data_IF_872893144975
#
_entry.id   IF_872893144975
#
_cell.length_a   1.000
_cell.length_b   1.000
_cell.length_c   1.000
_cell.angle_alpha   90.00
_cell.angle_beta   90.00
_cell.angle_gamma   90.00
#
_symmetry.space_group_name_H-M   'P 1'
#
loop_
_entity.id
_entity.type
_entity.pdbx_description
1 polymer ?
#
# COMPACT_ATOMS: atom_id res chain seq x y z
N UNK A 1 -34.29 -42.53 59.74
CA UNK A 1 -34.25 -41.36 60.35
C UNK A 1 -32.93 -40.89 60.26
N UNK A 2 -32.44 -39.85 59.38
CA UNK A 2 -31.39 -38.76 59.81
C UNK A 2 -31.76 -37.98 58.61
N UNK A 3 -31.81 -36.77 59.00
CA UNK A 3 -32.74 -35.96 58.20
C UNK A 3 -31.35 -34.75 58.03
N UNK A 4 -30.98 -34.51 56.66
CA UNK A 4 -29.50 -34.05 56.37
C UNK A 4 -30.18 -32.25 56.11
N UNK A 5 -29.90 -31.53 56.77
CA UNK A 5 -30.86 -30.03 57.21
C UNK A 5 -29.88 -29.33 55.89
N UNK A 6 -29.85 -28.85 54.94
CA UNK A 6 -28.33 -27.99 54.49
C UNK A 6 -30.15 -27.09 54.03
N UNK A 7 -29.48 -25.78 54.73
CA UNK A 7 -30.16 -24.73 54.39
C UNK A 7 -30.31 -24.54 52.65
N UNK A 8 -31.30 -23.83 52.41
CA UNK A 8 -31.39 -23.13 51.17
C UNK A 8 -30.26 -22.03 51.04
N UNK A 9 -29.24 -21.92 50.15
CA UNK A 9 -29.00 -20.50 49.78
C UNK A 9 -29.15 -20.37 48.27
N UNK A 10 -29.78 -19.29 48.28
CA UNK A 10 -30.67 -18.94 46.86
C UNK A 10 -29.78 -18.41 46.32
N UNK A 11 -28.62 -19.14 45.66
CA UNK A 11 -28.08 -18.85 44.24
C UNK A 11 -28.68 -19.59 43.30
N UNK A 12 -29.55 -19.52 42.74
CA UNK A 12 -30.37 -19.66 41.69
C UNK A 12 -29.38 -19.02 40.55
N UNK A 13 -28.19 -19.42 39.96
CA UNK A 13 -27.56 -18.57 38.41
C UNK A 13 -28.77 -18.58 37.67
N UNK A 14 -29.56 -17.71 36.95
CA UNK A 14 -29.97 -17.41 35.70
C UNK A 14 -29.37 -17.91 34.85
N UNK A 15 -30.06 -19.25 34.08
CA UNK A 15 -29.44 -19.55 32.95
C UNK A 15 -30.00 -19.03 31.91
N UNK A 16 -29.04 -18.00 31.87
CA UNK A 16 -29.25 -17.25 30.34
C UNK A 16 -28.64 -18.09 29.50
N UNK A 17 -29.03 -18.79 28.11
CA UNK A 17 -28.64 -19.03 27.73
C UNK A 17 -27.65 -18.35 26.86
N UNK A 18 -26.05 -18.27 27.47
CA UNK A 18 -25.13 -17.22 26.56
C UNK A 18 -24.75 -17.87 25.45
N UNK A 19 -25.78 -17.46 24.19
CA UNK A 19 -25.28 -17.07 22.75
C UNK A 19 -23.52 -17.02 22.73
N UNK A 20 -23.17 -18.23 22.55
CA UNK A 20 -21.75 -17.74 22.09
C UNK A 20 -21.85 -17.23 20.90
N UNK A 21 -22.21 -15.84 21.15
CA UNK A 21 -21.96 -14.57 19.78
C UNK A 21 -20.21 -15.16 19.51
N UNK A 22 -19.85 -15.73 18.54
CA UNK A 22 -18.63 -15.37 18.18
C UNK A 22 -18.39 -14.22 17.81
N UNK A 23 -17.56 -13.63 18.78
CA UNK A 23 -17.00 -12.62 18.87
C UNK A 23 -15.60 -11.93 17.82
N UNK A 24 -16.92 -11.64 16.56
CA UNK A 24 -15.48 -11.22 15.70
C UNK A 24 -14.86 -10.76 15.96
N UNK A 25 -13.37 -11.66 15.71
CA UNK A 25 -11.92 -10.81 16.20
C UNK A 25 -11.96 -8.92 16.22
N UNK A 26 -11.68 -8.20 16.87
CA UNK A 26 -11.07 -7.14 16.84
C UNK A 26 -9.79 -7.27 16.37
N UNK A 27 -9.76 -7.31 15.31
CA UNK A 27 -8.70 -7.52 14.57
C UNK A 27 -8.56 -7.03 12.86
N UNK A 28 -8.61 -5.39 13.05
CA UNK A 28 -7.61 -4.56 11.97
C UNK A 28 -8.37 -3.56 11.85
N UNK A 29 -8.23 -2.03 13.00
CA UNK A 29 -8.11 -0.89 12.49
C UNK A 29 -7.13 -0.36 11.88
N UNK A 30 -7.44 -0.33 10.18
CA UNK A 30 -6.41 0.79 9.47
C UNK A 30 -7.57 1.46 8.92
N UNK A 31 -7.91 2.83 9.40
CA UNK A 31 -8.47 3.60 9.17
C UNK A 31 -9.97 4.20 9.12
N UNK A 32 -10.45 3.13 10.06
CA UNK A 32 -11.67 3.55 10.63
C UNK A 32 -12.83 3.30 9.66
N UNK A 33 -12.85 2.71 8.63
CA UNK A 33 -13.62 2.04 8.15
C UNK A 33 -14.08 0.58 8.33
N UNK A 34 -15.05 0.15 8.58
CA UNK A 34 -15.38 -0.83 8.91
C UNK A 34 -14.91 -2.13 7.85
N UNK A 35 -14.30 -3.29 8.03
CA UNK A 35 -13.96 -3.97 6.85
C UNK A 35 -15.05 -4.87 6.73
N UNK A 36 -15.69 -4.17 5.35
CA UNK A 36 -17.12 -5.00 5.06
C UNK A 36 -16.51 -5.70 4.24
N UNK A 37 -16.72 -7.12 4.71
CA UNK A 37 -16.50 -8.67 3.82
C UNK A 37 -17.25 -8.15 2.38
N UNK A 38 -16.46 -7.64 1.19
CA UNK A 38 -17.36 -7.97 0.03
C UNK A 38 -17.67 -9.06 -0.36
N UNK A 39 -18.87 -9.02 -1.34
CA UNK A 39 -19.51 -10.58 -1.14
C UNK A 39 -18.78 -10.53 -2.33
N UNK A 40 -19.16 -11.65 -3.20
CA UNK A 40 -18.39 -12.45 -4.80
C UNK A 40 -19.23 -11.20 -5.89
N UNK A 41 -20.51 -11.29 -5.59
CA UNK A 41 -21.16 -10.91 -6.66
C UNK A 41 -21.04 -8.73 -6.53
N UNK A 42 -20.78 -8.59 -5.29
CA UNK A 42 -20.52 -7.29 -5.22
C UNK A 42 -19.01 -6.82 -5.96
N UNK A 43 -18.32 -7.41 -5.66
CA UNK A 43 -17.22 -7.51 -6.17
C UNK A 43 -16.96 -7.04 -7.74
N UNK A 44 -17.54 -8.16 -8.50
CA UNK A 44 -17.83 -8.59 -9.84
C UNK A 44 -18.58 -7.20 -10.45
N UNK A 45 -19.51 -6.69 -9.85
CA UNK A 45 -20.08 -5.93 -10.20
C UNK A 45 -19.41 -4.55 -10.30
N UNK A 46 -18.78 -4.21 -9.35
CA UNK A 46 -17.93 -2.90 -8.65
C UNK A 46 -16.52 -3.13 -10.01
N UNK A 47 -15.99 -3.77 -9.95
CA UNK A 47 -14.65 -4.44 -11.46
C UNK A 47 -15.45 -4.53 -12.32
N UNK A 48 -16.65 -4.72 -13.11
CA UNK A 48 -17.46 -4.41 -14.34
C UNK A 48 -17.33 -2.86 -14.49
N UNK A 49 -18.00 -2.15 -13.56
CA UNK A 49 -17.94 -1.01 -13.36
C UNK A 49 -16.54 0.01 -13.75
N UNK A 50 -15.12 -0.60 -13.31
CA UNK A 50 -14.21 0.31 -13.60
C UNK A 50 -14.04 0.65 -14.92
N UNK A 51 -13.53 1.98 -14.69
CA UNK A 51 -13.45 2.89 -16.35
C UNK A 51 -12.34 4.07 -16.06
N UNK A 52 -11.59 4.03 -17.39
CA UNK A 52 -10.44 4.82 -17.16
C UNK A 52 -11.03 6.20 -17.15
N UNK A 53 -10.92 7.15 -16.22
CA UNK A 53 -10.67 8.54 -16.36
C UNK A 53 -9.80 9.67 -17.02
N UNK A 54 -10.32 10.85 -17.45
CA UNK A 54 -9.29 12.27 -18.23
C UNK A 54 -8.83 12.80 -16.87
N UNK A 55 -7.69 13.57 -17.20
CA UNK A 55 -7.24 14.35 -16.28
C UNK A 55 -7.52 15.49 -15.88
N UNK A 56 -9.33 15.69 -16.43
CA UNK A 56 -10.12 16.97 -16.03
C UNK A 56 -11.12 16.23 -15.47
N UNK A 57 -11.18 15.16 -14.98
CA UNK A 57 -11.73 14.10 -14.25
C UNK A 57 -11.47 14.24 -12.75
N UNK A 58 -10.11 13.86 -12.65
CA UNK A 58 -9.30 13.81 -11.21
C UNK A 58 -10.07 15.13 -10.03
N UNK A 59 -10.37 14.05 -8.61
CA UNK A 59 -11.06 14.53 -7.63
C UNK A 59 -12.35 15.20 -7.76
N UNK A 60 -12.88 14.78 -9.15
CA UNK A 60 -14.22 14.81 -9.30
C UNK A 60 -15.38 13.73 -8.62
N UNK A 61 -16.58 13.65 -8.66
CA UNK A 61 -17.25 12.87 -7.78
C UNK A 61 -17.43 11.41 -7.82
N UNK A 62 -17.38 11.36 -9.85
CA UNK A 62 -17.48 10.12 -9.86
C UNK A 62 -15.99 9.43 -10.09
N UNK A 63 -14.88 10.04 -9.85
CA UNK A 63 -13.78 9.51 -10.21
C UNK A 63 -13.36 8.79 -8.17
N UNK A 64 -14.02 9.79 -7.47
CA UNK A 64 -14.04 9.62 -6.02
C UNK A 64 -14.80 8.65 -5.57
N UNK A 65 -16.02 8.16 -6.41
CA UNK A 65 -16.70 6.94 -5.99
C UNK A 65 -15.54 5.67 -6.73
N UNK A 66 -14.55 5.85 -7.70
CA UNK A 66 -14.09 4.54 -8.32
C UNK A 66 -13.06 4.75 -7.69
N UNK A 67 -12.31 5.79 -6.74
CA UNK A 67 -11.23 5.59 -5.93
C UNK A 67 -11.92 4.65 -4.58
N UNK A 68 -12.89 4.95 -4.11
CA UNK A 68 -13.67 4.26 -3.15
C UNK A 68 -13.83 2.96 -3.23
N UNK A 69 -14.21 2.70 -4.61
CA UNK A 69 -14.29 1.48 -4.96
C UNK A 69 -12.94 0.24 -4.96
N UNK A 70 -12.10 0.60 -5.73
CA UNK A 70 -10.74 0.37 -5.68
C UNK A 70 -10.27 0.14 -4.57
N UNK A 71 -10.47 1.26 -3.71
CA UNK A 71 -9.83 0.99 -1.88
C UNK A 71 -10.40 -0.36 -1.48
N UNK A 72 -11.80 -0.79 -1.57
CA UNK A 72 -13.12 -1.41 -0.99
C UNK A 72 -12.25 -2.80 -1.81
N UNK A 73 -12.05 -2.83 -2.99
CA UNK A 73 -11.48 -4.00 -3.69
C UNK A 73 -10.15 -4.44 -2.93
N UNK A 74 -9.18 -3.49 -2.95
CA UNK A 74 -8.50 -3.87 -3.03
C UNK A 74 -8.07 -4.62 -0.98
N UNK A 75 -8.93 -3.77 -0.30
CA UNK A 75 -8.82 -4.19 1.02
C UNK A 75 -9.36 -6.10 1.37
N UNK A 76 -10.30 -6.02 0.54
CA UNK A 76 -10.87 -7.41 -0.03
C UNK A 76 -9.82 -8.52 -0.28
N UNK A 77 -9.17 -7.97 -1.53
CA UNK A 77 -8.17 -9.19 -2.33
C UNK A 77 -7.02 -9.13 -1.28
N UNK A 78 -6.62 -8.11 -0.56
CA UNK A 78 -5.19 -8.74 0.85
C UNK A 78 -5.75 -9.49 2.19
N UNK A 79 -7.12 -9.35 1.86
CA UNK A 79 -8.01 -10.05 3.05
C UNK A 79 -8.05 -11.37 2.72
N UNK A 80 -8.26 -11.51 1.33
CA UNK A 80 -8.70 -13.37 0.68
C UNK A 80 -7.52 -13.80 0.59
N UNK A 81 -6.57 -13.42 0.20
CA UNK A 81 -4.78 -13.56 0.17
C UNK A 81 -4.34 -14.03 1.83
N UNK A 82 -4.66 -12.94 2.52
CA UNK A 82 -3.92 -13.27 4.40
C UNK A 82 -4.41 -14.86 4.54
N UNK A 83 -5.71 -14.60 4.20
CA UNK A 83 -6.91 -16.25 4.67
C UNK A 83 -6.47 -17.27 3.69
N UNK A 84 -5.88 -16.99 2.94
CA UNK A 84 -5.46 -18.39 1.66
C UNK A 84 -6.60 -18.73 1.26
N UNK A 85 -7.86 -17.78 0.90
CA UNK A 85 -9.44 -17.70 0.75
C UNK A 85 -9.20 -17.73 -0.73
N UNK A 86 -10.40 -18.13 -1.65
CA UNK A 86 -10.73 -17.76 -3.00
C UNK A 86 -10.19 -16.22 -3.43
N UNK A 87 -9.51 -16.39 -4.29
CA UNK A 87 -9.46 -14.74 -5.22
C UNK A 87 -9.99 -14.19 -6.05
N UNK A 88 -11.72 -14.52 -5.07
CA UNK A 88 -12.60 -14.40 -6.07
C UNK A 88 -12.15 -12.77 -6.91
N UNK A 89 -11.68 -11.32 -6.21
CA UNK A 89 -11.74 -10.43 -6.59
C UNK A 89 -10.61 -10.49 -7.88
N UNK A 90 -9.30 -10.94 -7.59
CA UNK A 90 -8.30 -11.25 -8.66
C UNK A 90 -9.10 -11.42 -10.07
N UNK A 91 -9.91 -12.76 -10.07
CA UNK A 91 -10.27 -13.53 -11.20
C UNK A 91 -11.60 -12.50 -11.78
N UNK A 92 -12.53 -11.85 -10.91
CA UNK A 92 -13.23 -10.36 -11.72
C UNK A 92 -12.53 -9.97 -12.50
N UNK A 93 -11.23 -9.26 -12.12
CA UNK A 93 -9.95 -8.29 -12.73
C UNK A 93 -10.05 -8.89 -13.83
N UNK A 94 -9.39 -9.84 -14.17
CA UNK A 94 -9.09 -11.28 -15.00
C UNK A 94 -9.85 -11.46 -16.07
N UNK A 95 -11.40 -11.78 -15.72
CA UNK A 95 -12.36 -11.97 -16.03
C UNK A 95 -12.94 -10.86 -17.22
N UNK A 96 -12.86 -9.47 -15.95
CA UNK A 96 -13.49 -8.36 -17.13
C UNK A 96 -12.44 -7.47 -17.53
N UNK A 97 -11.06 -8.12 -17.95
CA UNK A 97 -10.48 -7.25 -18.54
C UNK A 97 -9.83 -6.05 -18.16
N UNK A 98 -9.87 -6.19 -16.38
CA UNK A 98 -9.72 -4.12 -15.98
C UNK A 98 -7.89 -4.01 -15.75
N UNK A 99 -7.21 -4.89 -15.94
CA UNK A 99 -5.93 -4.19 -15.99
C UNK A 99 -5.19 -3.49 -16.50
N UNK A 100 -5.37 -3.47 -17.99
CA UNK A 100 -5.03 -2.23 -18.73
C UNK A 100 -5.64 -0.59 -18.08
N UNK A 101 -7.02 -0.65 -17.69
CA UNK A 101 -7.76 0.41 -16.66
C UNK A 101 -7.38 0.84 -15.46
N UNK A 102 -6.79 0.03 -14.68
CA UNK A 102 -5.95 0.21 -13.59
C UNK A 102 -4.50 0.67 -13.63
N UNK A 103 -3.92 0.01 -14.83
CA UNK A 103 -3.01 0.82 -15.79
C UNK A 103 -2.60 2.12 -16.05
N UNK A 104 -3.60 2.24 -16.91
CA UNK A 104 -4.09 3.88 -17.07
C UNK A 104 -4.41 5.04 -16.20
N UNK A 105 -5.25 4.45 -15.23
CA UNK A 105 -5.80 4.79 -13.82
C UNK A 105 -4.28 5.43 -13.00
N UNK A 106 -3.37 4.51 -12.79
CA UNK A 106 -1.88 4.58 -12.47
C UNK A 106 -0.98 6.06 -13.02
N UNK A 107 -1.18 5.75 -14.64
CA UNK A 107 -0.23 6.89 -14.68
C UNK A 107 -0.92 7.86 -15.06
N UNK A 108 -2.25 8.21 -15.01
CA UNK A 108 -2.93 9.29 -14.84
C UNK A 108 -2.78 9.72 -13.33
N UNK A 109 -2.47 9.14 -12.48
CA UNK A 109 -2.11 10.00 -11.21
C UNK A 109 -1.26 10.32 -11.37
N UNK A 110 -0.17 9.38 -11.45
CA UNK A 110 1.30 9.52 -11.94
C UNK A 110 1.31 11.43 -12.65
N UNK A 111 0.96 11.19 -13.42
CA UNK A 111 1.01 12.36 -14.71
C UNK A 111 0.21 13.90 -13.82
N UNK A 112 -1.02 13.26 -13.17
CA UNK A 112 -1.48 14.36 -12.14
C UNK A 112 -0.61 15.45 -11.14
N UNK A 113 -0.08 13.96 -10.67
CA UNK A 113 0.83 14.82 -9.07
C UNK A 113 2.18 15.76 -9.92
N UNK A 114 2.54 15.33 -10.98
CA UNK A 114 3.86 16.43 -12.14
C UNK A 114 3.03 17.00 -12.58
N UNK A 115 1.93 17.32 -13.00
CA UNK A 115 1.62 18.82 -13.92
C UNK A 115 0.60 19.33 -13.37
N UNK A 116 0.01 18.68 -12.29
CA UNK A 116 -1.77 19.40 -11.91
C UNK A 116 -1.02 19.87 -10.44
N UNK A 117 -0.73 18.74 -9.78
CA UNK A 117 -0.58 19.27 -8.43
C UNK A 117 0.80 20.78 -7.99
N UNK A 118 1.12 20.75 -8.59
CA UNK A 118 2.12 21.93 -8.67
C UNK A 118 1.61 23.75 -8.44
N UNK A 119 0.51 23.58 -9.71
CA UNK A 119 0.09 24.72 -9.91
C UNK A 119 -1.65 24.43 -9.25
N UNK A 120 -1.99 23.71 -8.08
CA UNK A 120 -3.39 23.80 -7.52
C UNK A 120 -2.94 24.06 -6.22
N UNK A 121 -1.47 23.42 -5.45
CA UNK A 121 -1.13 23.13 -4.03
C UNK A 121 -1.08 24.78 -3.59
N UNK A 122 -0.82 25.54 -4.28
CA UNK A 122 -1.28 26.99 -3.65
C UNK A 122 -2.12 27.27 -3.53
N UNK A 123 -3.27 27.15 -3.90
CA UNK A 123 -5.04 27.59 -3.58
C UNK A 123 -5.44 26.46 -2.99
N UNK A 124 -5.15 25.42 -2.12
CA UNK A 124 -5.52 24.31 -1.58
C UNK A 124 -5.99 24.94 -0.02
N UNK A 125 -6.83 25.45 0.11
CA UNK A 125 -7.34 25.59 1.30
C UNK A 125 -7.24 24.86 2.48
N UNK A 126 -7.16 24.74 3.55
CA UNK A 126 -7.53 24.06 5.04
C UNK A 126 -9.04 23.53 4.95
N UNK A 127 -9.41 22.65 5.09
CA UNK A 127 -10.46 22.10 5.00
C UNK A 127 -11.31 20.95 3.84
N UNK A 128 -12.25 20.96 2.99
CA UNK A 128 -12.61 19.56 2.31
C UNK A 128 -11.73 19.52 0.95
N UNK A 129 -11.17 20.76 0.37
CA UNK A 129 -10.44 20.70 -0.56
C UNK A 129 -8.84 20.02 -0.14
N UNK A 130 -8.35 20.02 0.83
CA UNK A 130 -7.12 19.43 1.29
C UNK A 130 -7.25 18.00 1.64
N UNK A 131 -8.42 17.96 1.91
CA UNK A 131 -8.96 16.15 2.33
C UNK A 131 -9.40 15.73 0.94
N UNK A 132 -9.63 16.24 -0.07
CA UNK A 132 -9.68 15.84 -1.59
C UNK A 132 -8.54 15.76 -1.99
N UNK A 133 -7.48 16.54 -2.19
CA UNK A 133 -6.43 16.72 -2.56
C UNK A 133 -5.40 15.18 -1.70
N UNK A 134 -5.75 14.96 -0.68
CA UNK A 134 -4.71 14.02 0.01
C UNK A 134 -5.08 12.42 -0.58
N UNK A 135 -6.58 12.69 -0.98
CA UNK A 135 -7.92 11.26 -1.29
C UNK A 135 -6.69 10.79 -2.77
N UNK A 136 -6.44 12.37 -3.94
CA UNK A 136 -6.09 12.32 -5.07
C UNK A 136 -4.86 11.63 -4.66
N UNK A 137 -3.96 11.92 -4.44
CA UNK A 137 -2.38 11.56 -3.75
C UNK A 137 -2.14 10.19 -3.57
N UNK A 138 -3.04 10.01 -2.42
CA UNK A 138 -3.31 8.43 -1.69
C UNK A 138 -3.62 7.55 -2.76
N UNK A 139 -4.48 7.62 -3.86
CA UNK A 139 -4.93 6.81 -4.92
C UNK A 139 -3.71 6.11 -5.93
N UNK A 140 -2.75 6.59 -5.46
CA UNK A 140 -1.46 6.55 -6.44
C UNK A 140 -1.03 5.08 -5.72
N UNK A 141 -0.83 5.04 -3.99
CA UNK A 141 -0.74 4.43 -2.92
C UNK A 141 -1.86 2.86 -3.57
N UNK A 142 -2.73 3.05 -3.11
CA UNK A 142 -3.97 1.92 -3.71
C UNK A 142 -4.07 1.34 -5.14
N UNK A 143 -3.61 1.75 -5.86
CA UNK A 143 -3.21 1.17 -7.27
C UNK A 143 -2.14 0.37 -7.40
N UNK A 144 -0.95 1.22 -6.49
CA UNK A 144 0.21 0.25 -6.35
C UNK A 144 -0.05 -0.92 -5.58
N UNK A 145 -0.37 -0.73 -3.88
CA UNK A 145 -0.78 -2.29 -3.60
C UNK A 145 -1.71 -3.06 -4.23
N UNK A 146 -2.97 -2.43 -5.05
CA UNK A 146 -3.70 -3.37 -5.64
C UNK A 146 -3.08 -3.93 -7.06
N UNK A 147 -2.61 -3.79 -7.60
CA UNK A 147 -1.56 -4.12 -8.71
C UNK A 147 -0.35 -5.25 -8.33
N UNK A 148 0.20 -4.96 -7.57
CA UNK A 148 1.06 -5.73 -6.58
C UNK A 148 0.38 -7.08 -6.08
N UNK A 149 -0.85 -7.17 -5.56
CA UNK A 149 -1.74 -8.24 -4.88
C UNK A 149 -2.13 -8.61 -6.44
N UNK A 150 -2.41 -8.18 -7.82
CA UNK A 150 -3.01 -8.48 -9.03
C UNK A 150 -1.68 -9.65 -9.45
N UNK A 151 -1.22 -9.05 -9.45
CA UNK A 151 0.30 -9.68 -10.34
C UNK A 151 1.26 -10.37 -9.58
N UNK A 152 0.87 -11.01 -8.15
CA UNK A 152 1.70 -11.92 -7.42
C UNK A 152 1.68 -13.44 -7.98
N UNK A 153 0.77 -13.50 -8.81
CA UNK A 153 0.88 -14.36 -9.70
C UNK A 153 1.12 -14.77 -10.82
N UNK A 154 1.58 -15.95 -11.67
CA UNK A 154 2.06 -15.61 -13.32
C UNK A 154 0.81 -15.24 -14.14
N UNK A 155 -0.35 -15.32 -13.86
CA UNK A 155 -1.52 -15.36 -15.20
C UNK A 155 -1.94 -13.59 -14.59
N UNK A 156 -1.45 -12.97 -13.56
CA UNK A 156 -1.83 -11.65 -13.63
C UNK A 156 -1.09 -11.12 -14.55
N UNK A 157 0.31 -11.30 -14.18
CA UNK A 157 1.42 -10.89 -15.19
C UNK A 157 0.94 -11.06 -16.59
N UNK A 158 0.37 -12.23 -17.06
CA UNK A 158 0.40 -12.55 -18.45
C UNK A 158 -0.87 -11.85 -18.70
N UNK A 159 -1.88 -11.77 -18.20
CA UNK A 159 -3.09 -10.67 -18.04
C UNK A 159 -2.67 -9.32 -18.53
N UNK A 160 -1.54 -8.87 -18.07
CA UNK A 160 -1.07 -7.41 -18.58
C UNK A 160 -1.13 -7.05 -19.82
N UNK A 161 -0.48 -8.05 -20.53
CA UNK A 161 -0.28 -7.91 -21.97
C UNK A 161 0.63 -6.99 -22.70
N UNK A 162 0.23 -5.95 -23.39
CA UNK A 162 1.09 -4.84 -23.68
C UNK A 162 0.97 -3.79 -22.50
N UNK A 163 0.44 -4.05 -21.62
CA UNK A 163 0.25 -2.49 -20.88
C UNK A 163 1.36 -3.08 -19.74
N UNK A 164 2.37 -4.21 -19.99
CA UNK A 164 3.46 -4.29 -18.99
C UNK A 164 4.60 -3.50 -18.90
N UNK A 165 4.56 -2.68 -20.42
CA UNK A 165 5.54 -1.87 -20.69
C UNK A 165 5.72 -0.88 -19.84
N UNK A 166 4.20 0.00 -20.31
CA UNK A 166 4.27 1.38 -19.21
C UNK A 166 4.20 1.02 -17.79
N UNK A 167 3.88 -0.29 -17.63
CA UNK A 167 4.29 -0.31 -15.45
C UNK A 167 5.84 -0.69 -15.62
N UNK A 168 6.63 -1.32 -16.47
CA UNK A 168 8.26 -1.01 -16.30
C UNK A 168 8.53 0.07 -16.29
N UNK A 169 7.85 1.12 -17.35
CA UNK A 169 8.55 2.27 -17.49
C UNK A 169 8.03 3.57 -16.25
N UNK A 170 7.05 3.04 -15.32
CA UNK A 170 6.72 3.25 -14.54
C UNK A 170 7.26 3.20 -13.20
N UNK A 171 7.55 1.66 -13.11
CA UNK A 171 9.00 1.57 -12.18
C UNK A 171 10.24 2.31 -12.70
N UNK A 172 11.01 2.09 -13.57
CA UNK A 172 11.91 2.91 -13.54
C UNK A 172 12.07 4.05 -13.22
N UNK A 173 10.63 4.78 -13.55
CA UNK A 173 10.66 6.55 -12.82
C UNK A 173 11.31 6.25 -11.38
N UNK A 174 9.60 5.86 -10.50
CA UNK A 174 9.99 5.59 -9.41
C UNK A 174 11.28 4.77 -8.45
N UNK A 175 12.18 3.84 -9.39
CA UNK A 175 13.31 3.22 -8.37
C UNK A 175 14.30 4.32 -8.89
N UNK A 176 14.26 5.09 -10.25
CA UNK A 176 15.36 5.98 -10.27
C UNK A 176 15.13 7.29 -8.95
N UNK A 177 13.96 7.36 -8.64
CA UNK A 177 13.57 8.95 -7.42
C UNK A 177 14.01 8.21 -6.07
N UNK A 178 13.64 6.80 -5.89
CA UNK A 178 13.89 5.95 -4.90
C UNK A 178 15.48 5.84 -4.64
N UNK A 179 16.48 5.83 -5.66
CA UNK A 179 17.88 5.54 -5.63
C UNK A 179 18.54 7.36 -6.04
N UNK A 180 18.07 7.96 -6.56
CA UNK A 180 17.86 9.45 -6.06
C UNK A 180 18.08 10.04 -4.86
N UNK A 181 17.37 9.74 -3.83
CA UNK A 181 16.95 9.81 -2.36
C UNK A 181 15.81 11.08 -2.33
N UNK A 182 15.53 11.51 -3.59
CA UNK A 182 15.15 13.07 -4.64
C UNK A 182 13.39 13.37 -3.66
N UNK A 183 13.24 13.95 -2.56
CA UNK A 183 12.23 14.14 -2.05
C UNK A 183 11.96 13.09 -1.01
N UNK A 184 12.73 12.22 -0.48
CA UNK A 184 12.86 11.22 1.03
C UNK A 184 13.84 11.40 1.65
N UNK A 185 14.08 12.99 1.59
CA UNK A 185 15.15 13.13 3.12
C UNK A 185 14.80 13.74 4.51
N UNK A 186 13.40 13.20 4.57
CA UNK A 186 12.72 13.10 5.54
C UNK A 186 12.86 12.00 6.35
N UNK A 187 13.75 12.20 7.90
CA UNK A 187 14.43 10.28 7.92
C UNK A 187 13.03 9.68 8.14
N UNK A 188 12.58 8.25 8.02
CA UNK A 188 12.05 7.75 8.73
C UNK A 188 12.08 7.03 10.16
N UNK A 189 13.92 7.59 10.29
CA UNK A 189 14.26 7.24 11.82
C UNK A 189 13.70 8.36 12.64
N UNK A 190 12.75 9.72 12.12
CA UNK A 190 12.36 10.59 13.14
C UNK A 190 11.29 10.06 13.98
N UNK A 191 10.94 9.06 13.93
CA UNK A 191 10.01 8.18 14.54
C UNK A 191 10.18 6.83 15.24
N UNK A 192 11.65 6.51 15.76
CA UNK A 192 12.07 6.10 16.24
C UNK A 192 13.08 6.14 17.32
N UNK A 193 13.25 7.61 17.56
CA UNK A 193 13.84 7.73 18.75
C UNK A 193 12.84 7.44 19.92
N UNK A 194 13.07 7.10 21.05
CA UNK A 194 12.11 6.89 22.14
C UNK A 194 11.62 7.93 22.75
N UNK A 195 10.21 8.45 22.51
CA UNK A 195 9.90 9.09 22.37
C UNK A 195 9.32 9.28 23.74
N UNK A 196 9.53 10.05 24.59
CA UNK A 196 9.35 10.40 26.53
C UNK A 196 7.60 10.94 26.26
N UNK A 197 6.44 9.82 26.76
CA UNK A 197 5.35 9.59 26.01
C UNK A 197 4.21 10.61 26.05
N UNK A 198 4.66 11.42 26.98
CA UNK A 198 3.38 12.28 27.26
C UNK A 198 3.84 14.30 26.33
N UNK A 199 4.73 14.59 26.17
CA UNK A 199 5.29 16.03 25.77
C UNK A 199 5.14 16.00 24.89
N UNK A 200 4.85 15.06 23.69
CA UNK A 200 5.12 14.76 22.28
C UNK A 200 4.16 14.82 21.52
N UNK A 201 2.43 14.41 22.04
CA UNK A 201 1.43 14.58 20.79
C UNK A 201 0.55 15.90 21.17
N UNK A 202 1.08 16.67 22.15
CA UNK A 202 0.34 17.96 22.07
C UNK A 202 1.07 18.99 21.41
N UNK A 203 2.21 19.04 21.57
CA UNK A 203 3.56 19.46 20.58
C UNK A 203 3.47 19.60 19.40
N UNK A 204 3.53 18.12 18.74
CA UNK A 204 2.27 17.44 17.36
C UNK A 204 1.72 17.86 16.85
N UNK A 205 0.22 18.46 17.79
CA UNK A 205 -0.86 18.64 17.25
C UNK A 205 -1.00 20.48 17.64
N UNK A 206 -0.15 21.14 18.26
CA UNK A 206 -0.09 22.11 17.72
C UNK A 206 0.69 22.47 16.76
N UNK A 207 1.47 21.98 16.39
CA UNK A 207 2.47 22.07 15.08
C UNK A 207 1.68 21.93 13.60
N UNK A 208 0.77 20.82 14.01
CA UNK A 208 0.10 20.01 13.08
C UNK A 208 -0.84 20.98 12.24
N UNK A 209 -1.79 21.95 13.99
CA UNK A 209 -2.85 23.31 13.49
C UNK A 209 -1.97 24.38 13.52
N UNK A 210 -0.69 24.53 13.45
CA UNK A 210 0.01 25.73 12.84
C UNK A 210 0.37 25.52 11.34
N UNK A 211 0.37 24.07 11.11
CA UNK A 211 0.79 24.21 9.39
C UNK A 211 -0.22 24.23 8.24
N UNK A 212 0.24 25.02 7.51
CA UNK A 212 -0.60 25.71 5.95
C UNK A 212 -0.17 24.19 5.43
N UNK A 213 -2.22 24.42 4.73
CA UNK A 213 -2.56 23.07 3.97
C UNK A 213 -1.07 22.75 2.76
N UNK A 214 -0.71 23.82 2.44
CA UNK A 214 0.61 23.50 0.99
C UNK A 214 1.66 22.71 2.05
N UNK A 215 1.55 23.05 2.86
CA UNK A 215 2.80 22.12 3.97
C UNK A 215 2.34 21.45 4.46
N UNK A 216 1.16 20.62 5.12
CA UNK A 216 0.49 19.58 5.08
C UNK A 216 0.29 18.31 3.91
N UNK A 217 0.12 19.00 3.15
CA UNK A 217 0.04 18.30 1.11
C UNK A 217 1.40 17.46 0.70
N UNK A 218 2.15 18.64 1.36
CA UNK A 218 3.56 18.40 0.69
C UNK A 218 4.10 17.28 1.70
N UNK A 219 3.86 17.47 3.20
CA UNK A 219 4.55 16.35 3.96
C UNK A 219 3.70 15.00 3.58
N UNK A 220 2.21 15.08 3.13
CA UNK A 220 1.54 13.44 3.58
C UNK A 220 2.33 12.81 1.73
N UNK A 221 2.53 14.31 0.40
CA UNK A 221 3.17 13.50 -0.58
C UNK A 221 4.43 13.02 -0.54
N UNK A 222 5.25 13.50 0.35
CA UNK A 222 6.71 12.93 0.94
C UNK A 222 6.44 11.63 1.60
N UNK A 223 5.45 11.11 2.18
CA UNK A 223 5.02 10.16 3.50
C UNK A 223 4.41 8.74 2.05
N UNK A 224 3.72 9.68 1.46
CA UNK A 224 3.30 8.29 0.22
C UNK A 224 4.44 7.99 -0.68
N UNK A 225 5.51 8.61 -0.83
CA UNK A 225 6.35 8.42 -1.71
C UNK A 225 7.09 7.34 -1.84
N UNK A 226 7.26 7.49 -0.48
CA UNK A 226 8.10 5.41 -0.02
C UNK A 226 7.42 4.76 -0.37
N UNK A 227 6.53 4.36 0.17
CA UNK A 227 4.98 3.05 0.07
C UNK A 227 5.04 2.93 -1.85
N UNK A 228 4.51 3.92 -2.21
CA UNK A 228 4.81 3.93 -4.01
C UNK A 228 5.85 2.95 -4.17
N UNK A 229 7.11 3.99 -3.89
CA UNK A 229 8.69 3.24 -4.73
C UNK A 229 8.76 2.34 -4.01
N UNK A 230 8.37 1.41 -2.86
CA UNK A 230 8.35 0.10 -2.14
C UNK A 230 7.69 -1.08 -3.25
N UNK A 231 6.44 -0.54 -3.47
CA UNK A 231 5.37 -1.32 -4.46
C UNK A 231 5.17 -1.54 -5.74
N UNK A 232 6.25 -0.35 -6.23
CA UNK A 232 7.21 -0.38 -7.74
C UNK A 232 7.83 -1.55 -7.76
N UNK A 233 8.71 -1.34 -6.90
CA UNK A 233 9.96 -2.34 -6.84
C UNK A 233 9.42 -3.73 -6.92
N UNK A 234 8.22 -3.60 -6.04
CA UNK A 234 7.75 -5.22 -5.67
C UNK A 234 7.27 -5.50 -7.24
N UNK A 235 6.41 -4.85 -7.76
CA UNK A 235 5.66 -4.79 -9.25
C UNK A 235 6.95 -5.19 -10.42
N UNK A 236 8.00 -4.65 -10.16
CA UNK A 236 8.93 -4.47 -10.95
C UNK A 236 9.50 -6.04 -10.69
N UNK A 237 9.97 -6.29 -9.44
CA UNK A 237 10.23 -7.84 -9.25
C UNK A 237 9.43 -9.27 -9.92
N UNK A 238 7.92 -8.98 -9.50
CA UNK A 238 7.05 -9.51 -10.41
C UNK A 238 7.18 -9.97 -12.04
N UNK A 239 7.05 -8.50 -12.44
CA UNK A 239 7.11 -8.82 -14.11
C UNK A 239 8.87 -9.11 -14.48
N UNK A 240 9.90 -8.84 -13.86
CA UNK A 240 11.24 -10.03 -14.10
C UNK A 240 11.19 -11.39 -13.78
N UNK A 241 9.97 -11.99 -12.29
CA UNK A 241 10.24 -13.35 -12.27
C UNK A 241 9.30 -14.09 -13.82
N UNK A 242 8.55 -13.33 -14.09
CA UNK A 242 7.77 -13.85 -15.49
C UNK A 242 7.59 -13.21 -16.73
N UNK A 243 9.20 -12.80 -16.90
CA UNK A 243 9.59 -12.38 -18.42
C UNK A 243 9.17 -13.52 -19.41
N UNK A 244 9.38 -14.50 -19.29
CA UNK A 244 8.74 -15.38 -20.62
C UNK A 244 7.07 -15.24 -20.96
N UNK A 245 6.16 -14.52 -20.20
CA UNK A 245 4.96 -14.10 -20.11
C UNK A 245 4.75 -12.74 -20.08
N UNK A 246 5.48 -11.91 -20.37
CA UNK A 246 5.60 -10.90 -20.36
C UNK A 246 5.96 -9.99 -22.63
N UNK A 247 5.46 -9.48 -23.17
CA UNK A 247 5.39 -9.38 -24.01
C UNK A 247 6.83 -9.20 -25.34
N UNK A 248 6.49 -9.68 -26.50
CA UNK A 248 8.08 -9.90 -26.86
C UNK A 248 8.98 -8.44 -27.11
N UNK A 249 7.85 -7.38 -27.46
CA UNK A 249 8.39 -6.09 -27.42
C UNK A 249 9.33 -5.63 -26.34
N UNK A 250 8.91 -6.36 -24.89
CA UNK A 250 10.07 -6.04 -23.72
C UNK A 250 11.55 -6.92 -24.11
N UNK A 251 11.50 -8.15 -24.45
CA UNK A 251 12.56 -9.12 -24.90
C UNK A 251 13.53 -8.46 -26.07
N UNK A 252 12.86 -7.96 -27.41
CA UNK A 252 13.72 -7.40 -27.71
C UNK A 252 14.89 -6.52 -28.13
N UNK A 253 15.05 -5.42 -26.83
CA UNK A 253 15.50 -4.59 -26.65
C UNK A 253 16.52 -4.98 -25.60
N UNK A 254 17.90 -5.75 -25.83
CA UNK A 254 18.92 -6.26 -25.42
C UNK A 254 19.57 -5.36 -24.34
N UNK A 255 19.80 -4.08 -25.12
CA UNK A 255 20.13 -2.77 -23.95
C UNK A 255 19.53 -2.19 -23.00
N UNK A 256 18.18 -2.60 -22.79
CA UNK A 256 17.54 -1.85 -21.76
C UNK A 256 16.81 -3.30 -20.82
N UNK A 257 16.64 -4.36 -21.07
CA UNK A 257 15.81 -4.95 -20.37
C UNK A 257 16.71 -6.17 -19.56
N UNK A 258 17.67 -6.09 -20.16
CA UNK A 258 18.91 -7.05 -18.98
C UNK A 258 19.08 -5.95 -17.93
N UNK A 259 19.68 -4.99 -18.07
CA UNK A 259 20.69 -3.39 -17.74
C UNK A 259 19.69 -3.40 -16.68
N UNK A 260 18.38 -3.09 -16.88
CA UNK A 260 17.87 -2.06 -15.62
C UNK A 260 17.10 -3.85 -14.25
N UNK A 261 17.26 -5.00 -15.30
CA UNK A 261 16.48 -6.00 -13.87
C UNK A 261 18.00 -6.53 -13.12
N UNK A 262 19.24 -6.52 -13.97
CA UNK A 262 20.61 -6.77 -13.17
C UNK A 262 20.86 -5.29 -12.03
N UNK A 263 20.72 -4.30 -12.91
CA UNK A 263 21.07 -2.64 -12.61
C UNK A 263 19.72 -2.62 -10.96
N UNK A 264 18.60 -2.97 -11.06
CA UNK A 264 17.63 -3.39 -9.87
C UNK A 264 18.13 -4.17 -9.07
N UNK A 265 18.55 -5.50 -9.34
CA UNK A 265 18.58 -6.50 -8.19
C UNK A 265 20.13 -6.49 -7.62
N UNK A 266 21.23 -5.31 -8.18
CA UNK A 266 22.53 -5.22 -8.18
C UNK A 266 22.36 -4.36 -7.20
N UNK A 267 21.71 -3.24 -7.08
CA UNK A 267 21.03 -2.18 -6.38
C UNK A 267 20.67 -2.46 -5.09
N UNK A 268 19.78 -3.31 -5.32
CA UNK A 268 19.00 -3.65 -4.01
C UNK A 268 19.84 -4.08 -3.13
N UNK A 269 20.78 -5.02 -3.42
CA UNK A 269 21.48 -6.18 -2.85
C UNK A 269 22.58 -4.96 -2.44
N UNK A 270 23.08 -4.28 -3.16
CA UNK A 270 24.38 -2.86 -2.54
C UNK A 270 23.42 -2.03 -1.46
N UNK A 271 22.01 -1.96 -1.76
CA UNK A 271 21.40 -0.59 -0.27
C UNK A 271 21.26 -1.55 0.61
N UNK A 272 20.71 -3.04 0.44
CA UNK A 272 20.54 -3.63 2.51
C UNK A 272 22.05 -3.50 2.74
N UNK A 273 22.61 -4.31 2.35
CA UNK A 273 24.03 -3.83 2.58
C UNK A 273 25.40 -2.69 2.90
N UNK A 274 25.08 -1.70 2.41
CA UNK A 274 25.49 0.06 2.94
C UNK A 274 23.75 -0.02 3.84
N UNK A 275 22.93 0.15 4.13
CA UNK A 275 21.82 0.35 5.39
C UNK A 275 22.60 -0.65 6.09
N UNK A 276 22.70 -1.97 6.05
CA UNK A 276 23.06 -2.81 7.23
C UNK A 276 24.37 -2.23 8.11
N UNK A 277 25.22 -2.05 6.87
CA UNK A 277 26.81 -1.44 7.15
C UNK A 277 26.91 -0.02 7.59
N UNK A 278 26.02 0.62 7.44
CA UNK A 278 26.12 2.35 8.20
C UNK A 278 25.02 2.39 9.17
N UNK A 279 23.93 1.30 9.60
CA UNK A 279 22.95 1.35 11.20
C UNK A 279 24.00 1.12 12.19
N UNK A 280 23.70 1.76 13.07
CA UNK A 280 24.18 1.75 14.50
C UNK A 280 23.91 0.56 15.14
N UNK A 281 24.77 -0.16 15.85
CA UNK A 281 24.79 -1.73 15.94
C UNK A 281 23.66 -1.77 16.88
N UNK A 282 22.96 -1.17 17.42
CA UNK A 282 21.86 -1.00 17.98
C UNK A 282 20.32 -1.37 17.69
N UNK A 283 20.17 -1.22 15.94
CA UNK A 283 19.30 -1.22 15.34
C UNK A 283 19.30 -2.34 14.51
N UNK A 284 20.44 -3.39 14.50
CA UNK A 284 20.57 -4.88 13.59
C UNK A 284 19.52 -6.13 14.30
N UNK A 285 19.23 -6.41 13.50
CA UNK A 285 18.81 -7.80 14.07
C UNK A 285 19.86 -8.47 14.75
N UNK A 286 19.26 -9.15 16.01
CA UNK A 286 20.62 -10.25 16.30
C UNK A 286 21.88 -11.07 15.80
N UNK A 287 21.41 -11.75 15.07
CA UNK A 287 22.04 -12.71 14.46
C UNK A 287 22.96 -11.68 12.85
N UNK A 288 22.63 -10.25 12.66
CA UNK A 288 23.07 -9.88 11.83
C UNK A 288 24.50 -8.72 12.57
N UNK A 289 23.96 -8.31 13.48
CA UNK A 289 25.00 -8.08 14.13
C UNK A 289 26.44 -8.81 14.94
N UNK A 290 25.69 -10.07 14.91
CA UNK A 290 27.48 -11.18 15.45
C UNK A 290 27.90 -11.20 14.12
N UNK A 291 27.22 -11.64 12.77
CA UNK A 291 28.27 -11.69 11.70
C UNK A 291 29.42 -10.16 11.57
N UNK A 292 28.91 -8.86 12.01
CA UNK A 292 29.40 -7.76 11.85
C UNK A 292 30.59 -8.19 12.72
N UNK A 293 30.13 -8.26 13.89
CA UNK A 293 31.59 -8.49 15.03
C UNK A 293 32.48 -9.43 14.34
N UNK A 294 31.99 -10.40 13.51
CA UNK A 294 33.73 -11.89 13.17
C UNK A 294 34.32 -10.82 11.93
N UNK A 295 33.27 -10.31 11.50
CA UNK A 295 34.08 -9.58 9.95
C UNK A 295 34.98 -8.30 10.28
N UNK A 296 34.99 -7.79 12.03
CA UNK A 296 35.75 -6.42 12.37
C UNK A 296 36.73 -7.19 13.53
N UNK A 297 37.28 -8.59 13.13
CA UNK A 297 38.08 -8.83 14.11
C UNK A 297 39.46 -9.95 13.32
N UNK A 298 39.12 -9.72 11.71
CA UNK A 298 39.96 -10.27 10.95
C UNK A 298 40.50 -9.37 9.78
#
# INVERSE_FOLDING_TARGET
MSVDTRPAHSWTLPQQHLDIVDEVDHANDVDGIPITLLQAEEAERLVEGLRAFGPNDVGGPAWMAQHQNIQRLNMQAHASAKANADEFVVEAVLTFEKLPTLVRELLLIEAWKEQALPKIISKVDKGPASMRAYFVLYHEVVLCNFLETLLYHDYGVAACGDHALELVDYCARKLTRLNSRHGLDQPLAAGMEEADEKGSLREQAEKRASATAESELTAQLQETELAVCLAALRIARFLAEHLEKVPQTLTLTPSQSLTLTLTLILTLTLSLSLTLFQAPAGCLWPHVRDARRAHAHG
#
